data_IF_422073820688
#
_entry.id   IF_422073820688
#
_cell.length_a   1.000
_cell.length_b   1.000
_cell.length_c   1.000
_cell.angle_alpha   90.00
_cell.angle_beta   90.00
_cell.angle_gamma   90.00
#
_symmetry.space_group_name_H-M   'P 1'
#
loop_
_entity.id
_entity.type
_entity.pdbx_description
1 polymer ?
#
# COMPACT_ATOMS: atom_id res chain seq x y z
N UNK A 1 -4.41 -4.87 -25.56
CA UNK A 1 -4.99 -4.15 -24.55
C UNK A 1 -5.75 -5.14 -23.49
N UNK A 2 -6.16 -6.13 -23.28
CA UNK A 2 -6.49 -7.01 -21.84
C UNK A 2 -5.47 -6.74 -21.05
N UNK A 3 -4.55 -6.78 -21.56
CA UNK A 3 -3.06 -7.00 -20.48
C UNK A 3 -2.68 -5.36 -19.48
N UNK A 4 -3.05 -5.04 -20.31
CA UNK A 4 -2.97 -3.13 -20.01
C UNK A 4 -4.01 -2.88 -19.23
N UNK A 5 -5.35 -3.04 -19.61
CA UNK A 5 -6.77 -2.77 -18.58
C UNK A 5 -6.17 -3.90 -16.77
N UNK A 6 -5.97 -4.72 -16.82
CA UNK A 6 -5.99 -5.89 -15.94
C UNK A 6 -4.60 -4.83 -15.38
N UNK A 7 -3.37 -5.14 -15.67
CA UNK A 7 -2.48 -4.22 -15.28
C UNK A 7 -2.50 -3.07 -14.66
N UNK A 8 -3.53 -2.17 -14.99
CA UNK A 8 -3.86 -1.17 -14.40
C UNK A 8 -5.01 -1.19 -13.04
N UNK A 9 -6.09 -1.96 -13.37
CA UNK A 9 -6.83 -2.64 -11.92
C UNK A 9 -5.88 -3.25 -10.80
N UNK A 10 -5.19 -4.04 -11.57
CA UNK A 10 -4.49 -4.62 -10.27
C UNK A 10 -3.42 -3.47 -9.25
N UNK A 11 -2.65 -3.05 -10.17
CA UNK A 11 -2.04 -1.54 -9.59
C UNK A 11 -2.94 -0.93 -8.77
N UNK A 12 -4.27 -0.21 -9.28
CA UNK A 12 -5.16 0.86 -8.29
C UNK A 12 -5.46 0.00 -7.11
N UNK A 13 -5.74 -1.51 -7.28
CA UNK A 13 -6.19 -1.75 -6.11
C UNK A 13 -5.13 -2.36 -4.95
N UNK A 14 -3.76 -2.49 -5.64
CA UNK A 14 -2.66 -2.52 -4.71
C UNK A 14 -2.20 -1.37 -4.12
N UNK A 15 -2.20 -0.34 -4.70
CA UNK A 15 -1.95 1.47 -4.33
C UNK A 15 -3.31 1.88 -2.95
N UNK A 16 -4.92 1.04 -3.27
CA UNK A 16 -5.79 0.99 -2.29
C UNK A 16 -5.35 0.47 -1.25
N UNK A 17 -4.85 -0.69 -0.94
CA UNK A 17 -4.64 -1.59 -0.06
C UNK A 17 -3.64 -1.19 0.43
N UNK A 18 -2.65 -0.73 -0.12
CA UNK A 18 -1.45 -0.24 0.62
C UNK A 18 -1.91 1.32 1.82
N UNK A 19 -2.73 2.04 1.03
CA UNK A 19 -2.94 2.85 2.09
C UNK A 19 -3.97 2.32 3.17
N UNK A 20 -4.87 1.33 2.92
CA UNK A 20 -5.59 0.99 3.72
C UNK A 20 -4.81 0.28 5.19
N UNK A 21 -3.79 -0.04 4.61
CA UNK A 21 -2.36 -0.79 5.77
C UNK A 21 -1.45 0.55 6.18
N UNK A 22 -1.37 1.07 5.72
CA UNK A 22 -0.51 2.46 6.19
C UNK A 22 -1.83 2.71 7.28
N UNK A 23 -2.88 3.72 6.81
CA UNK A 23 -3.88 3.95 7.95
C UNK A 23 -4.21 2.89 9.46
N UNK A 24 -4.43 2.06 8.83
CA UNK A 24 -4.75 1.10 9.93
C UNK A 24 -3.61 1.04 10.82
N UNK A 25 -2.38 1.24 10.57
CA UNK A 25 -1.21 1.51 11.54
C UNK A 25 -1.17 2.55 12.16
N UNK A 26 -1.87 3.35 11.63
CA UNK A 26 -1.21 4.74 12.41
C UNK A 26 -2.69 5.13 13.30
N UNK A 27 -4.06 4.61 12.93
CA UNK A 27 -4.87 5.11 13.81
C UNK A 27 -5.88 3.80 14.83
N UNK A 28 -6.14 2.14 14.02
CA UNK A 28 -7.01 1.91 15.33
C UNK A 28 -6.49 0.91 15.56
N UNK A 29 -5.32 -0.13 14.91
CA UNK A 29 -5.12 -1.35 15.25
C UNK A 29 -4.80 -1.77 16.60
N UNK A 30 -5.23 -2.27 17.40
CA UNK A 30 -4.70 -3.46 18.90
C UNK A 30 -4.67 -4.55 18.51
N UNK A 31 -4.38 -4.83 17.27
CA UNK A 31 -3.50 -6.45 16.11
C UNK A 31 -3.33 -6.18 15.32
N UNK A 32 -2.53 -6.54 14.33
CA UNK A 32 -1.79 -6.32 13.07
C UNK A 32 -1.68 -7.60 12.50
N UNK A 33 -2.16 -7.94 10.93
CA UNK A 33 -2.31 -8.90 10.45
C UNK A 33 -0.72 -9.02 9.66
N UNK A 34 -0.16 -10.28 9.80
CA UNK A 34 1.49 -10.61 8.70
C UNK A 34 0.78 -10.14 7.13
N UNK A 35 -0.33 -10.14 6.89
CA UNK A 35 -0.52 -9.71 4.98
C UNK A 35 -0.39 -8.21 5.08
N UNK A 36 -0.49 -7.41 6.09
CA UNK A 36 -0.46 -5.88 6.12
C UNK A 36 1.19 -5.00 5.65
N UNK A 37 1.05 -5.02 4.29
CA UNK A 37 1.74 -4.09 3.28
C UNK A 37 3.05 -3.57 4.35
N UNK A 38 3.30 -3.01 5.35
CA UNK A 38 3.67 -2.50 6.50
C UNK A 38 4.99 -3.46 6.64
N UNK A 39 4.13 -4.68 7.53
CA UNK A 39 4.90 -5.25 8.42
C UNK A 39 5.43 -5.92 7.03
N UNK A 40 5.16 -6.50 6.16
CA UNK A 40 5.64 -7.03 5.17
C UNK A 40 7.19 -6.63 4.72
N UNK A 41 7.34 -5.23 4.26
CA UNK A 41 8.13 -4.73 3.68
C UNK A 41 9.37 -4.16 5.19
N UNK A 42 8.73 -4.43 6.31
CA UNK A 42 9.42 -4.21 7.30
C UNK A 42 9.62 -4.99 8.59
N UNK A 43 9.57 -6.37 7.43
CA UNK A 43 9.48 -7.56 8.80
C UNK A 43 10.69 -7.76 9.61
N UNK A 44 11.91 -6.58 8.72
CA UNK A 44 13.56 -7.12 10.24
C UNK A 44 13.48 -6.44 11.16
N UNK A 45 12.11 -5.40 11.14
CA UNK A 45 12.05 -4.69 12.42
C UNK A 45 11.32 -5.58 13.52
N UNK A 46 10.67 -6.60 13.03
CA UNK A 46 10.04 -7.30 14.07
C UNK A 46 10.81 -8.87 14.42
N UNK A 47 10.67 -8.93 15.55
CA UNK A 47 11.80 -10.09 16.08
C UNK A 47 11.22 -11.37 15.54
N UNK A 48 11.67 -12.39 15.24
CA UNK A 48 11.52 -13.99 14.52
C UNK A 48 10.34 -14.21 15.35
N UNK A 49 10.46 -14.05 17.00
CA UNK A 49 9.13 -15.03 17.54
C UNK A 49 7.75 -14.12 17.27
N UNK A 50 7.84 -13.06 17.14
CA UNK A 50 6.61 -12.16 16.44
C UNK A 50 6.12 -12.55 15.34
N UNK A 51 6.87 -12.21 14.56
CA UNK A 51 6.67 -12.74 13.22
C UNK A 51 6.08 -14.11 12.89
N UNK A 52 6.92 -15.59 13.36
CA UNK A 52 5.77 -16.77 13.80
C UNK A 52 4.69 -16.64 14.24
N UNK A 53 4.61 -15.54 15.42
CA UNK A 53 2.78 -15.65 16.60
C UNK A 53 1.90 -15.02 15.04
N UNK A 54 2.61 -14.23 14.43
CA UNK A 54 1.65 -13.34 13.95
C UNK A 54 1.52 -13.96 12.54
N UNK A 55 1.76 -15.06 11.58
CA UNK A 55 1.82 -16.32 11.15
C UNK A 55 0.33 -16.91 11.65
N UNK A 56 0.37 -17.25 12.45
CA UNK A 56 -0.59 -18.43 13.33
C UNK A 56 -1.46 -17.54 14.27
N UNK A 57 -1.61 -16.62 13.86
CA UNK A 57 -2.95 -15.60 15.00
C UNK A 57 -2.83 -14.62 15.11
N UNK A 58 -3.63 -13.47 15.30
CA UNK A 58 -3.45 -11.81 15.53
C UNK A 58 -3.64 -11.74 16.64
N UNK A 59 -2.14 -11.20 16.72
CA UNK A 59 -1.61 -10.78 17.87
C UNK A 59 -1.71 -9.18 17.83
N UNK A 60 -1.38 -8.88 19.67
CA UNK A 60 -1.48 -7.51 19.92
C UNK A 60 -0.10 -7.07 19.90
N UNK A 61 0.07 -6.44 18.80
CA UNK A 61 1.53 -5.57 18.68
C UNK A 61 1.97 -4.83 19.71
N UNK A 62 2.94 -5.20 20.45
CA UNK A 62 3.11 -4.09 21.26
C UNK A 62 3.30 -2.87 20.54
N UNK A 63 3.33 -1.56 21.63
CA UNK A 63 3.20 -0.08 20.91
C UNK A 63 4.25 0.08 21.05
N UNK A 64 5.69 0.18 21.19
CA UNK A 64 6.76 0.07 20.88
C UNK A 64 7.40 -0.48 19.25
N UNK A 65 6.36 -1.65 19.18
CA UNK A 65 6.67 -2.18 17.90
C UNK A 65 5.87 -1.49 16.81
N UNK A 66 4.54 -0.84 17.33
CA UNK A 66 4.27 -0.22 16.48
C UNK A 66 4.58 1.53 16.10
N UNK A 67 5.35 1.61 17.52
CA UNK A 67 6.13 3.04 16.77
C UNK A 67 6.84 2.63 15.85
N UNK A 68 7.65 1.71 15.97
CA UNK A 68 8.72 1.47 14.97
C UNK A 68 8.39 1.36 13.46
N UNK A 69 7.07 1.11 13.19
CA UNK A 69 6.37 0.56 11.96
C UNK A 69 6.07 1.90 11.42
N UNK A 70 5.85 2.79 12.57
CA UNK A 70 5.54 4.29 12.06
C UNK A 70 6.61 4.59 11.52
N UNK A 71 7.67 4.63 11.92
CA UNK A 71 8.76 5.47 11.77
C UNK A 71 8.83 6.27 10.05
N UNK A 72 9.33 7.58 10.17
CA UNK A 72 10.28 7.82 9.02
C UNK A 72 11.28 7.25 7.86
N UNK A 73 11.39 6.45 8.49
CA UNK A 73 11.77 5.47 7.12
C UNK A 73 11.21 4.40 6.25
N UNK A 74 10.05 3.81 7.16
CA UNK A 74 8.94 2.89 6.71
C UNK A 74 7.90 3.64 6.14
N UNK A 75 7.60 5.17 6.51
CA UNK A 75 6.71 5.78 5.66
C UNK A 75 7.77 6.10 3.94
N UNK A 76 8.97 6.60 3.75
CA UNK A 76 9.66 6.82 2.83
C UNK A 76 9.37 5.41 1.79
N UNK A 77 9.50 4.34 2.50
CA UNK A 77 9.49 2.72 1.75
C UNK A 77 8.22 2.69 1.12
N UNK A 78 7.14 3.15 2.01
CA UNK A 78 5.64 2.87 1.83
C UNK A 78 5.32 3.68 0.31
N UNK A 79 5.80 5.38 0.92
CA UNK A 79 5.41 5.85 -0.46
C UNK A 79 6.25 6.26 -1.90
N UNK A 80 7.42 5.13 -1.87
CA UNK A 80 8.20 4.20 -3.12
C UNK A 80 7.41 3.51 -3.36
N UNK A 81 6.55 2.46 -3.03
CA UNK A 81 5.71 1.46 -3.02
C UNK A 81 4.76 2.15 -3.94
N UNK A 82 3.79 3.00 -3.17
CA UNK A 82 2.85 3.72 -3.59
C UNK A 82 3.06 4.32 -4.79
N UNK A 83 4.19 5.21 -5.47
CA UNK A 83 5.00 5.31 -6.55
C UNK A 83 5.04 4.93 -7.55
N UNK A 84 5.23 3.47 -7.03
CA UNK A 84 5.93 2.31 -8.51
C UNK A 84 4.69 1.85 -8.59
N UNK A 85 3.74 1.56 -8.16
CA UNK A 85 1.95 0.93 -8.32
C UNK A 85 1.44 2.17 -8.91
N UNK A 86 1.72 3.59 -8.28
CA UNK A 86 0.81 4.72 -9.44
C UNK A 86 1.51 4.72 -10.60
N UNK A 87 2.55 4.80 -10.88
CA UNK A 87 3.86 4.87 -12.16
C UNK A 87 3.00 3.79 -13.08
N UNK A 88 2.81 2.35 -12.94
CA UNK A 88 2.48 0.99 -13.43
C UNK A 88 1.43 1.30 -13.72
N UNK A 89 0.69 1.94 -13.10
CA UNK A 89 -1.04 1.67 -13.51
C UNK A 89 -1.00 3.24 -14.55
N UNK A 90 -0.53 4.46 -14.55
CA UNK A 90 -0.26 5.48 -15.45
C UNK A 90 0.30 4.50 -16.84
N UNK A 91 1.53 3.94 -16.77
CA UNK A 91 1.76 3.48 -17.70
C UNK A 91 1.69 2.60 -18.88
N UNK A 92 0.86 1.83 -17.86
CA UNK A 92 -0.42 0.98 -18.64
C UNK A 92 -1.70 1.66 -19.48
N UNK A 93 -1.66 2.74 -18.82
CA UNK A 93 -2.68 3.68 -19.66
C UNK A 93 -2.06 3.93 -21.33
N UNK A 94 -1.06 4.27 -21.16
CA UNK A 94 -0.18 4.58 -22.54
C UNK A 94 -0.60 3.96 -23.79
N UNK A 95 -1.22 2.69 -23.91
CA UNK A 95 -1.35 2.47 -25.25
C UNK A 95 -2.64 2.57 -25.77
N UNK A 96 -3.47 3.14 -24.72
CA UNK A 96 -4.96 3.71 -25.41
C UNK A 96 -5.03 4.90 -25.63
N UNK A 97 -5.99 5.19 -26.99
CA UNK A 97 -5.71 6.91 -27.37
C UNK A 97 -6.66 7.49 -26.44
N UNK A 98 -5.79 8.68 -26.47
CA UNK A 98 -6.79 9.45 -25.75
C UNK A 98 -8.30 9.46 -25.81
N UNK A 99 -8.34 9.76 -24.52
CA UNK A 99 -9.97 9.74 -24.16
C UNK A 99 -10.49 9.85 -23.58
N UNK A 100 -11.81 10.29 -22.97
CA UNK A 100 -12.49 11.03 -21.70
C UNK A 100 -12.05 9.62 -20.59
N UNK A 101 -12.30 8.64 -21.04
CA UNK A 101 -12.58 7.62 -20.38
C UNK A 101 -11.10 7.14 -19.73
N UNK A 102 -9.84 7.82 -20.52
CA UNK A 102 -8.40 7.32 -20.23
C UNK A 102 -8.21 8.73 -19.11
N UNK A 103 -8.27 9.82 -19.31
CA UNK A 103 -8.00 11.02 -18.78
C UNK A 103 -9.53 10.88 -17.30
N UNK A 104 -10.08 9.62 -17.65
CA UNK A 104 -11.44 9.89 -16.05
C UNK A 104 -10.24 8.72 -15.10
N UNK A 105 -9.58 7.26 -15.94
CA UNK A 105 -9.09 6.62 -15.19
C UNK A 105 -7.70 7.11 -14.85
N UNK A 106 -6.66 8.33 -15.45
CA UNK A 106 -5.61 9.02 -15.09
C UNK A 106 -5.90 9.80 -13.68
N UNK A 107 -7.38 10.36 -13.81
CA UNK A 107 -7.49 11.34 -12.55
C UNK A 107 -8.18 10.58 -11.34
N UNK A 108 -8.77 9.33 -11.56
CA UNK A 108 -8.92 8.43 -10.75
C UNK A 108 -7.57 7.85 -9.71
N UNK A 109 -6.38 7.61 -10.67
CA UNK A 109 -5.04 7.23 -10.02
C UNK A 109 -4.80 8.38 -9.15
N UNK A 110 -4.69 9.81 -9.83
CA UNK A 110 -4.17 10.78 -8.79
C UNK A 110 -4.91 11.09 -7.56
N UNK A 111 -6.61 11.14 -7.32
CA UNK A 111 -7.62 11.20 -6.58
C UNK A 111 -6.70 10.33 -5.26
N UNK A 112 -6.70 9.02 -5.93
CA UNK A 112 -6.47 7.57 -4.76
C UNK A 112 -5.10 8.64 -4.04
N UNK A 113 -4.23 9.08 -4.51
CA UNK A 113 -2.63 9.44 -3.89
C UNK A 113 -2.80 11.09 -3.05
N UNK A 114 -4.13 12.14 -3.74
CA UNK A 114 -3.96 13.05 -3.57
C UNK A 114 -5.18 12.98 -2.19
N UNK A 115 -5.37 12.69 -1.59
CA UNK A 115 -6.81 12.09 -0.82
C UNK A 115 -6.01 11.93 0.58
N UNK A 116 -4.64 12.05 0.36
CA UNK A 116 -3.64 11.60 1.89
C UNK A 116 -2.99 13.00 2.05
N UNK A 117 -3.22 13.79 1.74
CA UNK A 117 -1.94 15.00 2.35
C UNK A 117 -3.56 16.40 2.86
N UNK A 118 -4.69 15.65 3.70
CA UNK A 118 -5.32 16.50 4.17
C UNK A 118 -5.73 15.61 5.24
#
# INVERSE_FOLDING_TARGET
HQDAGFTFGKNLALLRQLFKDYQEINTELKTIPLINAVVIQNKRILPPDVLEKLLNTQIAVPERTRLKLQNAKTAEKIEDLANSYRNNALESLDCFPNSEAKTCLENLVKHLVVGQNK
#
